data_IF_371106107247
#
_entry.id   IF_371106107247
#
_cell.length_a   1.000
_cell.length_b   1.000
_cell.length_c   1.000
_cell.angle_alpha   90.00
_cell.angle_beta   90.00
_cell.angle_gamma   90.00
#
_symmetry.space_group_name_H-M   'P 1'
#
loop_
_entity.id
_entity.type
_entity.pdbx_description
1 polymer ?
#
# COMPACT_ATOMS: atom_id res chain seq x y z
N UNK A 1 25.64 34.58 -47.30
CA UNK A 1 24.20 33.45 -46.13
C UNK A 1 24.98 33.08 -45.68
N UNK A 2 24.41 32.75 -44.39
CA UNK A 2 24.44 32.52 -42.96
C UNK A 2 25.37 32.30 -42.38
N UNK A 3 25.31 32.77 -40.99
CA UNK A 3 26.50 32.55 -39.73
C UNK A 3 25.88 31.49 -39.17
N UNK A 4 26.51 30.85 -37.84
CA UNK A 4 26.74 30.76 -36.68
C UNK A 4 27.04 29.56 -35.68
N UNK A 5 28.10 29.68 -35.37
CA UNK A 5 28.71 28.31 -34.70
C UNK A 5 27.35 28.70 -33.56
N UNK A 6 27.01 27.34 -32.85
CA UNK A 6 26.32 27.42 -31.88
C UNK A 6 27.08 27.12 -30.73
N UNK A 7 27.55 28.16 -30.02
CA UNK A 7 28.24 28.27 -28.55
C UNK A 7 27.02 27.83 -27.78
N UNK A 8 27.47 26.53 -27.67
CA UNK A 8 26.68 25.73 -26.34
C UNK A 8 27.58 26.23 -25.21
N UNK A 9 27.04 27.34 -24.29
CA UNK A 9 27.60 28.26 -22.54
C UNK A 9 27.60 26.69 -21.88
N UNK A 10 28.75 25.68 -22.00
CA UNK A 10 28.96 25.29 -20.80
C UNK A 10 28.70 25.97 -19.36
N UNK A 11 27.75 25.59 -19.10
CA UNK A 11 26.88 26.21 -17.57
C UNK A 11 28.02 25.43 -16.89
N UNK A 12 28.82 25.66 -16.12
CA UNK A 12 29.73 25.79 -14.94
C UNK A 12 29.38 24.85 -13.86
N UNK A 13 28.96 24.00 -13.64
CA UNK A 13 28.41 23.29 -12.05
C UNK A 13 27.18 22.82 -12.80
N UNK A 14 26.84 22.74 -13.39
CA UNK A 14 24.95 21.85 -14.01
C UNK A 14 24.68 21.01 -12.60
N UNK A 15 23.39 20.85 -13.06
CA UNK A 15 22.00 20.21 -11.56
C UNK A 15 22.67 18.59 -11.59
N UNK A 16 23.69 18.27 -12.53
CA UNK A 16 24.28 16.60 -12.49
C UNK A 16 25.45 16.59 -11.66
N UNK A 17 25.87 17.62 -11.13
CA UNK A 17 27.09 17.40 -10.15
C UNK A 17 26.15 17.89 -8.87
N UNK A 18 25.32 18.64 -8.84
CA UNK A 18 24.64 18.56 -7.57
C UNK A 18 24.11 17.08 -7.04
N UNK A 19 23.70 16.29 -7.88
CA UNK A 19 22.95 15.32 -7.49
C UNK A 19 23.75 13.96 -7.47
N UNK A 20 25.05 13.90 -8.15
CA UNK A 20 26.10 13.05 -8.25
C UNK A 20 27.58 13.44 -7.42
N UNK A 21 27.61 14.75 -6.98
CA UNK A 21 28.58 14.85 -6.00
C UNK A 21 28.82 13.60 -5.03
N UNK A 22 29.90 13.73 -4.81
CA UNK A 22 30.06 12.92 -3.42
C UNK A 22 30.11 14.08 -2.26
N UNK A 23 29.16 13.59 -1.55
CA UNK A 23 28.37 14.36 -0.19
C UNK A 23 29.69 15.13 0.28
N UNK A 24 30.19 16.75 0.06
CA UNK A 24 30.62 17.25 1.04
C UNK A 24 30.74 16.91 2.74
N UNK A 25 31.21 16.70 3.22
CA UNK A 25 31.30 16.80 4.50
C UNK A 25 30.26 18.76 4.86
N UNK A 26 29.18 18.59 5.55
CA UNK A 26 28.41 20.00 6.06
C UNK A 26 29.43 20.53 7.21
N UNK A 27 30.58 21.57 6.75
CA UNK A 27 31.25 22.16 7.82
C UNK A 27 29.93 22.86 8.68
N UNK A 28 30.34 22.78 9.70
CA UNK A 28 29.37 22.75 10.93
C UNK A 28 29.03 24.19 11.13
N UNK A 29 28.74 25.07 10.46
CA UNK A 29 28.69 26.60 10.58
C UNK A 29 27.86 26.91 12.29
N UNK A 30 28.89 26.98 13.21
CA UNK A 30 28.26 27.48 14.46
C UNK A 30 27.01 28.21 14.53
N UNK A 31 26.00 27.96 15.70
CA UNK A 31 24.80 29.09 15.62
C UNK A 31 24.97 30.11 15.43
N UNK A 32 24.41 30.86 14.75
CA UNK A 32 24.17 32.36 14.59
C UNK A 32 23.31 32.91 16.01
N UNK A 33 23.42 33.70 16.39
CA UNK A 33 22.34 34.46 17.20
C UNK A 33 21.04 34.29 16.56
N UNK A 34 20.23 33.97 17.64
CA UNK A 34 18.73 34.07 17.53
C UNK A 34 18.11 35.73 16.99
N UNK A 35 17.48 35.53 15.82
CA UNK A 35 16.89 37.01 15.37
C UNK A 35 15.82 37.15 16.50
N UNK A 36 15.84 38.47 16.79
CA UNK A 36 14.87 38.89 17.27
C UNK A 36 13.33 39.24 16.71
N UNK A 37 12.62 38.23 17.02
CA UNK A 37 11.54 37.83 16.26
C UNK A 37 10.48 39.17 16.56
N UNK A 38 10.10 39.87 15.36
CA UNK A 38 9.43 40.89 15.36
C UNK A 38 7.95 40.54 15.10
N UNK A 39 7.31 39.92 16.11
CA UNK A 39 6.00 39.60 16.24
C UNK A 39 4.69 40.73 15.52
N UNK A 40 5.12 41.74 15.31
CA UNK A 40 4.14 42.55 14.65
C UNK A 40 4.50 42.49 13.30
N UNK A 41 5.25 42.18 12.70
CA UNK A 41 5.82 42.42 11.32
C UNK A 41 5.35 40.64 11.10
N UNK A 42 5.64 39.57 11.76
CA UNK A 42 4.71 38.61 11.67
C UNK A 42 3.33 38.59 11.32
N UNK A 43 2.71 39.42 12.20
CA UNK A 43 1.03 39.55 12.76
C UNK A 43 0.28 39.89 10.95
N UNK A 44 1.23 40.83 10.05
CA UNK A 44 1.26 41.63 8.96
C UNK A 44 1.19 40.96 7.67
N UNK A 45 2.86 39.81 8.06
CA UNK A 45 2.61 38.65 6.85
C UNK A 45 1.29 38.23 6.60
N UNK A 46 1.11 37.65 8.40
CA UNK A 46 -0.11 36.57 8.27
C UNK A 46 -0.90 37.18 7.45
N UNK A 47 -1.51 38.36 7.66
CA UNK A 47 -3.00 38.87 7.05
C UNK A 47 -2.87 39.24 5.79
N UNK A 48 -1.55 39.98 5.08
CA UNK A 48 -1.36 39.83 3.80
C UNK A 48 -1.44 38.41 3.41
N UNK A 49 -1.80 37.12 3.33
CA UNK A 49 -1.55 35.95 3.01
C UNK A 49 -2.91 35.20 2.96
N UNK A 50 -3.61 35.57 4.10
CA UNK A 50 -5.06 35.57 4.47
C UNK A 50 -5.84 36.31 3.30
N UNK A 51 -5.73 37.29 3.04
CA UNK A 51 -6.66 38.35 1.53
C UNK A 51 -6.08 37.91 0.43
N UNK A 52 -5.47 36.63 -0.04
CA UNK A 52 -4.93 36.10 -1.10
C UNK A 52 -6.90 35.39 -1.91
N UNK A 53 -6.96 36.00 -2.88
CA UNK A 53 -8.09 35.49 -3.34
C UNK A 53 -7.86 34.36 -3.90
N UNK A 54 -8.70 33.10 -3.41
CA UNK A 54 -8.23 32.00 -3.33
C UNK A 54 -8.70 31.36 -5.19
N UNK A 55 -7.87 30.55 -6.06
CA UNK A 55 -8.35 30.50 -7.30
C UNK A 55 -9.95 29.68 -6.74
N UNK A 56 -11.22 30.11 -7.96
CA UNK A 56 -12.11 28.86 -7.81
C UNK A 56 -12.21 28.36 -8.65
N UNK A 57 -11.60 26.69 -8.13
CA UNK A 57 -11.43 25.87 -8.82
C UNK A 57 -12.54 24.90 -9.19
N UNK A 58 -13.01 25.38 -10.48
CA UNK A 58 -14.23 24.38 -11.39
C UNK A 58 -13.94 23.37 -12.08
N UNK A 59 -14.27 22.50 -10.66
CA UNK A 59 -14.03 20.88 -11.65
C UNK A 59 -14.71 20.17 -12.65
N UNK A 60 -14.45 20.17 -14.19
CA UNK A 60 -15.22 19.27 -14.90
C UNK A 60 -15.59 18.21 -14.38
N UNK A 61 -16.97 18.28 -14.46
CA UNK A 61 -17.97 16.80 -14.16
C UNK A 61 -17.65 15.84 -14.94
N UNK A 62 -17.33 14.63 -14.45
CA UNK A 62 -16.50 13.62 -14.98
C UNK A 62 -18.15 13.00 -16.16
N UNK A 63 -17.45 12.34 -17.03
CA UNK A 63 -19.12 12.25 -17.63
C UNK A 63 -19.38 10.88 -17.27
N UNK A 64 -20.25 10.85 -17.36
CA UNK A 64 -21.30 9.59 -16.54
C UNK A 64 -20.83 8.47 -17.44
N UNK A 65 -20.18 7.31 -16.72
CA UNK A 65 -19.91 6.40 -17.50
C UNK A 65 -21.11 5.18 -18.08
N UNK A 66 -21.07 5.19 -19.30
CA UNK A 66 -21.93 4.10 -19.95
C UNK A 66 -21.80 2.90 -19.30
N UNK A 67 -23.28 2.23 -19.01
CA UNK A 67 -23.34 0.63 -18.29
C UNK A 67 -22.28 -0.29 -19.51
N UNK A 68 -21.52 -0.80 -19.36
CA UNK A 68 -20.80 -1.60 -19.51
C UNK A 68 -21.48 -2.87 -20.32
N UNK A 69 -21.50 -3.45 -21.20
CA UNK A 69 -22.57 -3.82 -22.21
C UNK A 69 -21.66 -5.72 -22.15
N UNK A 70 -21.64 -5.81 -20.92
CA UNK A 70 -20.76 -7.36 -20.68
C UNK A 70 -21.77 -8.27 -21.27
N UNK A 71 -21.59 -8.87 -22.91
CA UNK A 71 -21.61 -9.93 -23.72
C UNK A 71 -21.37 -11.32 -22.66
N UNK A 72 -22.44 -11.85 -21.56
CA UNK A 72 -22.16 -13.29 -21.53
C UNK A 72 -21.98 -14.17 -22.31
N UNK A 73 -20.78 -14.34 -22.89
CA UNK A 73 -20.60 -15.75 -23.80
C UNK A 73 -21.16 -17.38 -23.60
N UNK A 74 -21.34 -18.12 -24.28
CA UNK A 74 -22.24 -19.38 -23.94
C UNK A 74 -21.22 -20.15 -23.46
N UNK A 75 -20.02 -20.20 -23.36
CA UNK A 75 -18.96 -20.81 -21.86
C UNK A 75 -19.68 -20.48 -20.81
N UNK A 76 -20.18 -19.45 -20.28
CA UNK A 76 -20.27 -18.99 -19.20
C UNK A 76 -21.38 -19.82 -18.41
N UNK A 77 -21.51 -20.80 -18.21
CA UNK A 77 -22.64 -21.60 -17.71
C UNK A 77 -22.29 -21.50 -16.63
N UNK A 78 -23.34 -20.94 -15.06
CA UNK A 78 -23.18 -21.00 -13.87
C UNK A 78 -22.83 -22.51 -13.47
N UNK A 79 -21.85 -22.42 -12.18
CA UNK A 79 -21.06 -23.38 -11.66
C UNK A 79 -21.97 -24.20 -11.23
N UNK A 80 -21.84 -25.37 -11.04
CA UNK A 80 -22.07 -26.42 -10.51
C UNK A 80 -22.37 -27.01 -9.24
N UNK A 81 -22.36 -26.25 -8.14
CA UNK A 81 -22.12 -26.21 -6.95
C UNK A 81 -22.46 -28.00 -5.66
N UNK A 82 -23.47 -28.33 -6.76
CA UNK A 82 -24.16 -29.03 -5.87
C UNK A 82 -23.19 -30.48 -4.93
N UNK A 83 -21.89 -30.95 -5.80
CA UNK A 83 -20.91 -31.72 -5.23
C UNK A 83 -19.86 -30.97 -4.00
N UNK A 84 -20.04 -29.42 -3.99
CA UNK A 84 -19.16 -28.54 -3.48
C UNK A 84 -18.19 -27.79 -4.37
N UNK A 85 -17.72 -26.71 -3.62
CA UNK A 85 -16.60 -25.91 -4.53
C UNK A 85 -15.80 -26.37 -4.87
N UNK A 86 -14.94 -27.72 -4.42
CA UNK A 86 -14.09 -28.42 -5.01
C UNK A 86 -13.94 -28.68 -5.97
N UNK A 87 -14.98 -29.83 -6.03
CA UNK A 87 -15.73 -30.66 -7.34
C UNK A 87 -16.28 -29.90 -8.41
N UNK A 88 -16.88 -28.59 -8.47
CA UNK A 88 -17.07 -27.94 -9.16
C UNK A 88 -16.18 -27.23 -9.70
N UNK A 89 -15.11 -26.72 -9.63
CA UNK A 89 -13.76 -26.44 -10.05
C UNK A 89 -13.13 -27.49 -11.09
N UNK A 90 -13.41 -28.60 -10.51
CA UNK A 90 -12.78 -29.86 -11.23
C UNK A 90 -13.29 -30.18 -12.90
N UNK A 91 -14.44 -29.37 -13.26
CA UNK A 91 -15.32 -29.77 -14.18
C UNK A 91 -15.57 -28.21 -14.98
N UNK A 92 -15.00 -26.81 -14.69
CA UNK A 92 -15.14 -25.61 -14.97
C UNK A 92 -13.96 -25.60 -16.26
N UNK A 93 -14.58 -26.13 -17.30
CA UNK A 93 -14.34 -26.14 -18.43
C UNK A 93 -13.27 -24.61 -18.75
N UNK A 94 -13.71 -23.49 -18.19
CA UNK A 94 -13.44 -22.01 -18.30
C UNK A 94 -11.61 -21.83 -17.93
N UNK A 95 -11.21 -22.78 -16.67
CA UNK A 95 -9.75 -22.71 -16.23
C UNK A 95 -9.42 -23.34 -17.45
N UNK A 96 -7.76 -21.90 -17.33
CA UNK A 96 -7.04 -21.91 -17.97
C UNK A 96 -5.64 -21.94 -17.32
N UNK A 97 -4.47 -22.66 -17.69
CA UNK A 97 -3.08 -22.41 -16.89
C UNK A 97 -2.68 -21.16 -16.40
N UNK A 98 -2.19 -21.59 -15.17
CA UNK A 98 -1.94 -20.30 -14.25
C UNK A 98 -3.69 -19.36 -13.40
N UNK A 99 -4.61 -19.63 -13.89
CA UNK A 99 -5.53 -19.20 -12.97
C UNK A 99 -5.49 -19.44 -11.29
N UNK A 100 -6.27 -18.46 -10.40
CA UNK A 100 -5.76 -18.82 -9.18
C UNK A 100 -6.96 -19.19 -8.98
N UNK A 101 -7.53 -20.43 -8.35
CA UNK A 101 -8.60 -21.08 -7.94
C UNK A 101 -8.27 -20.93 -5.85
N UNK A 102 -9.54 -20.64 -5.43
CA UNK A 102 -9.08 -20.95 -3.53
C UNK A 102 -10.31 -21.68 -3.11
N UNK A 103 -9.17 -22.77 -2.88
CA UNK A 103 -9.80 -24.06 -2.17
C UNK A 103 -9.67 -23.98 -0.30
N UNK A 104 -10.30 -25.48 -0.06
CA UNK A 104 -10.47 -25.52 1.73
C UNK A 104 -8.95 -25.16 1.93
N UNK A 105 -8.11 -25.92 0.83
CA UNK A 105 -6.62 -26.35 1.62
C UNK A 105 -5.80 -24.83 1.46
N UNK A 106 -6.10 -23.68 0.83
CA UNK A 106 -5.62 -22.60 0.68
C UNK A 106 -5.63 -22.04 -1.01
N UNK A 107 -4.79 -21.20 -1.41
CA UNK A 107 -4.92 -20.96 -3.20
C UNK A 107 -4.14 -22.08 -4.13
N UNK A 108 -4.61 -22.47 -5.04
CA UNK A 108 -3.96 -23.12 -5.64
C UNK A 108 -4.14 -22.47 -7.00
N UNK A 109 -3.14 -23.13 -8.13
CA UNK A 109 -2.67 -22.44 -9.60
C UNK A 109 -3.16 -23.48 -10.35
N UNK A 110 -3.96 -23.15 -11.21
CA UNK A 110 -4.42 -24.36 -12.11
C UNK A 110 -3.29 -24.29 -13.42
N UNK A 111 -2.84 -25.90 -13.36
CA UNK A 111 -1.31 -26.30 -14.73
C UNK A 111 -2.12 -27.30 -15.29
N UNK A 112 -3.29 -27.43 -15.20
CA UNK A 112 -3.54 -28.85 -16.16
C UNK A 112 -4.38 -27.65 -17.75
N UNK A 113 -4.70 -29.27 -18.22
CA UNK A 113 -4.76 -28.71 -19.60
C UNK A 113 -6.51 -28.21 -19.93
N UNK A 114 -6.34 -27.22 -20.70
CA UNK A 114 -8.60 -26.61 -20.94
C UNK A 114 -9.08 -27.43 -21.43
N UNK A 115 -8.58 -28.40 -22.11
CA UNK A 115 -9.56 -29.27 -23.07
C UNK A 115 -9.96 -30.54 -22.07
N UNK A 116 -9.12 -30.85 -21.72
CA UNK A 116 -9.28 -32.16 -20.46
C UNK A 116 -9.63 -31.68 -19.01
N UNK A 117 -10.32 -33.21 -19.05
CA UNK A 117 -11.25 -33.60 -17.50
C UNK A 117 -10.00 -32.66 -16.57
N UNK A 118 -10.32 -32.01 -15.69
CA UNK A 118 -9.86 -31.27 -14.65
C UNK A 118 -9.57 -32.21 -13.34
N UNK A 119 -8.46 -32.79 -12.81
CA UNK A 119 -8.17 -33.48 -11.64
C UNK A 119 -7.11 -32.87 -10.55
N UNK A 120 -7.51 -33.12 -9.40
CA UNK A 120 -7.07 -32.43 -8.09
C UNK A 120 -5.55 -32.63 -8.08
N UNK A 121 -4.75 -33.00 -9.20
CA UNK A 121 -3.23 -33.03 -9.47
C UNK A 121 -2.69 -31.86 -10.48
N UNK A 122 -4.11 -31.27 -10.82
CA UNK A 122 -3.77 -30.23 -12.10
C UNK A 122 -3.74 -28.62 -11.45
N UNK A 123 -4.08 -28.81 -10.03
CA UNK A 123 -4.08 -27.60 -8.87
C UNK A 123 -2.76 -27.61 -7.82
N UNK A 124 -1.90 -26.79 -8.41
CA UNK A 124 -0.81 -26.92 -7.77
C UNK A 124 -0.53 -25.82 -6.31
N UNK A 125 -0.25 -26.06 -5.07
CA UNK A 125 0.25 -24.91 -4.55
C UNK A 125 0.45 -23.52 -4.80
N UNK A 126 0.19 -22.72 -4.53
CA UNK A 126 0.59 -21.25 -5.06
C UNK A 126 2.25 -21.00 -4.44
N UNK A 127 2.96 -21.62 -2.81
CA UNK A 127 4.13 -21.48 -3.13
C UNK A 127 5.06 -22.76 -4.20
N UNK A 128 4.73 -23.02 -5.07
CA UNK A 128 5.65 -24.12 -5.78
C UNK A 128 5.64 -23.69 -7.25
N UNK A 129 4.14 -23.44 -7.61
CA UNK A 129 4.00 -22.75 -9.11
C UNK A 129 4.49 -21.74 -9.70
N UNK A 130 5.10 -22.28 -10.70
CA UNK A 130 6.08 -21.22 -11.33
C UNK A 130 5.11 -19.87 -11.91
N UNK A 131 4.01 -20.18 -12.22
CA UNK A 131 2.88 -19.13 -12.90
C UNK A 131 2.86 -18.17 -12.28
N UNK A 132 3.72 -18.26 -10.81
CA UNK A 132 3.40 -16.69 -9.77
C UNK A 132 4.31 -16.20 -9.42
N UNK A 133 4.97 -15.15 -9.34
CA UNK A 133 5.45 -14.36 -9.27
C UNK A 133 5.70 -14.44 -7.68
N UNK A 134 6.57 -14.62 -7.07
CA UNK A 134 7.18 -14.22 -5.45
C UNK A 134 6.68 -13.13 -4.45
N UNK A 135 6.51 -11.92 -5.44
CA UNK A 135 5.74 -11.18 -4.78
C UNK A 135 4.05 -11.15 -4.89
N UNK A 136 3.28 -11.85 -6.01
CA UNK A 136 1.88 -11.92 -5.99
C UNK A 136 1.75 -13.29 -5.13
N UNK A 137 2.68 -14.04 -4.53
CA UNK A 137 2.83 -15.78 -4.02
C UNK A 137 2.49 -14.67 -2.61
N UNK A 138 3.22 -13.75 -1.86
CA UNK A 138 3.28 -13.21 -0.81
C UNK A 138 2.31 -13.03 -0.49
N UNK A 139 1.58 -11.80 -1.35
CA UNK A 139 0.55 -10.81 -1.25
C UNK A 139 -1.06 -12.21 -0.96
N UNK A 140 -0.89 -12.96 -1.98
CA UNK A 140 -1.64 -13.97 -1.77
C UNK A 140 -1.99 -14.33 -0.50
N UNK A 141 -0.65 -15.20 0.19
CA UNK A 141 -0.93 -15.46 1.29
C UNK A 141 -0.85 -15.01 2.77
N UNK A 142 -0.77 -13.73 2.12
CA UNK A 142 -0.98 -12.51 3.04
C UNK A 142 -2.73 -12.35 3.00
N UNK A 143 -3.25 -12.05 1.93
CA UNK A 143 -4.53 -11.76 2.22
C UNK A 143 -5.70 -13.29 2.69
N UNK A 144 -4.70 -14.56 2.50
CA UNK A 144 -5.65 -15.69 2.87
C UNK A 144 -5.63 -15.89 4.45
N UNK A 145 -4.42 -15.25 5.09
CA UNK A 145 -3.92 -15.35 6.40
C UNK A 145 -5.01 -14.39 7.01
N UNK A 146 -5.75 -15.04 7.94
CA UNK A 146 -7.05 -13.69 8.63
C UNK A 146 -5.93 -13.13 9.43
N UNK A 147 -5.84 -12.09 8.98
CA UNK A 147 -5.20 -11.14 9.50
C UNK A 147 -6.21 -10.30 10.86
N UNK A 148 -7.22 -10.69 10.37
CA UNK A 148 -8.38 -10.16 11.83
C UNK A 148 -8.97 -11.33 12.82
N UNK A 149 -8.16 -12.48 12.74
CA UNK A 149 -8.51 -13.70 13.64
C UNK A 149 -7.38 -14.49 14.34
N UNK A 150 -6.45 -13.79 14.83
CA UNK A 150 -5.75 -14.90 16.43
C UNK A 150 -6.59 -14.49 16.90
N UNK A 151 -7.81 -15.52 17.61
CA UNK A 151 -8.82 -15.22 18.73
C UNK A 151 -8.09 -15.25 19.65
N UNK A 152 -8.31 -13.96 20.96
CA UNK A 152 -7.47 -13.39 21.63
C UNK A 152 -6.70 -13.97 22.45
N UNK A 153 -7.17 -15.13 22.97
CA UNK A 153 -6.50 -16.16 23.69
C UNK A 153 -5.43 -16.73 22.92
N UNK A 154 -5.21 -16.91 21.94
CA UNK A 154 -3.82 -17.41 21.26
C UNK A 154 -2.91 -16.26 20.67
N UNK A 155 -3.47 -15.05 20.46
CA UNK A 155 -2.61 -13.94 20.65
C UNK A 155 -1.74 -13.80 22.07
N UNK A 156 -2.70 -14.04 23.49
CA UNK A 156 -2.12 -13.82 24.42
C UNK A 156 -1.38 -14.83 25.25
N UNK A 157 -2.02 -16.40 24.85
CA UNK A 157 -0.44 -17.70 24.52
C UNK A 157 0.58 -17.27 24.30
N UNK A 158 0.80 -16.48 22.73
CA UNK A 158 2.42 -16.27 22.02
C UNK A 158 2.66 -15.09 22.84
N UNK A 159 1.98 -14.41 22.92
CA UNK A 159 2.59 -13.28 24.14
C UNK A 159 3.22 -13.52 25.62
N UNK A 160 2.03 -14.73 26.09
CA UNK A 160 2.99 -15.19 27.32
C UNK A 160 4.12 -15.88 27.14
N UNK A 161 3.75 -16.77 25.94
CA UNK A 161 5.66 -17.40 25.85
C UNK A 161 6.39 -16.24 25.26
N UNK A 162 6.08 -15.33 24.64
CA UNK A 162 7.27 -14.30 23.96
C UNK A 162 7.58 -13.95 25.91
N UNK A 163 7.16 -13.55 26.81
CA UNK A 163 7.89 -13.00 27.95
C UNK A 163 8.23 -14.10 28.39
N UNK A 164 8.37 -14.98 28.70
CA UNK A 164 9.01 -16.30 29.47
C UNK A 164 10.35 -16.61 28.70
N UNK A 165 10.67 -16.15 27.30
CA UNK A 165 11.62 -16.19 26.88
C UNK A 165 12.42 -14.96 27.02
N UNK A 166 12.04 -13.85 27.01
CA UNK A 166 12.49 -12.66 27.37
C UNK A 166 13.63 -12.76 29.26
N UNK A 167 14.72 -12.96 29.34
CA UNK A 167 15.22 -12.55 30.10
C UNK A 167 15.32 -11.17 31.29
N UNK A 168 14.64 -11.01 32.55
CA UNK A 168 14.15 -9.71 33.31
C UNK A 168 15.38 -9.11 33.46
N UNK A 169 15.07 -7.85 32.06
CA UNK A 169 16.58 -6.79 32.13
C UNK A 169 16.21 -5.68 32.17
N UNK A 170 16.34 -5.39 33.64
CA UNK A 170 16.36 -3.93 34.62
C UNK A 170 15.11 -3.38 34.84
N UNK A 171 14.66 -3.03 35.99
CA UNK A 171 13.55 -1.62 36.34
C UNK A 171 13.77 -0.43 35.52
N UNK A 172 12.51 -0.46 34.76
CA UNK A 172 12.32 0.67 34.53
C UNK A 172 11.32 1.05 35.42
N UNK A 173 11.47 1.74 36.22
CA UNK A 173 10.44 2.45 37.07
C UNK A 173 9.71 3.63 35.80
N UNK A 174 9.45 3.46 35.11
CA UNK A 174 8.17 3.88 34.28
C UNK A 174 7.33 4.44 34.86
N UNK A 175 7.72 5.89 35.60
CA UNK A 175 6.28 6.45 36.68
C UNK A 175 5.34 6.69 35.40
N UNK A 176 3.68 6.34 35.63
CA UNK A 176 3.10 6.20 34.78
C UNK A 176 2.94 8.29 34.62
N UNK A 177 3.54 8.07 33.62
CA UNK A 177 3.15 9.90 33.23
C UNK A 177 1.84 9.72 32.49
N UNK A 178 0.23 10.29 33.34
CA UNK A 178 -0.62 10.29 32.78
C UNK A 178 -0.58 11.48 31.87
N UNK A 179 0.24 11.53 30.98
CA UNK A 179 -0.40 12.65 29.46
C UNK A 179 -1.45 12.17 29.45
N UNK A 180 -2.14 13.54 29.88
CA UNK A 180 -3.59 13.75 29.50
C UNK A 180 -3.97 14.42 28.48
N UNK A 181 -4.47 13.13 27.34
CA UNK A 181 -4.45 12.98 26.48
C UNK A 181 -6.05 13.99 26.14
N UNK A 182 -5.57 14.85 25.30
CA UNK A 182 -6.30 15.96 25.55
C UNK A 182 -7.74 15.28 23.80
N UNK A 183 -8.30 14.35 24.28
CA UNK A 183 -9.45 13.87 23.01
C UNK A 183 -10.44 15.21 23.25
N UNK A 184 -10.07 16.03 21.62
CA UNK A 184 -11.20 17.16 21.05
C UNK A 184 -12.13 15.97 20.24
N UNK A 185 -13.34 16.45 20.75
CA UNK A 185 -14.72 15.60 19.58
C UNK A 185 -15.11 16.60 18.98
N UNK A 186 -15.01 16.50 17.57
CA UNK A 186 -15.55 17.56 16.78
C UNK A 186 -16.71 18.00 16.54
N UNK A 187 -17.91 17.14 17.13
CA UNK A 187 -18.67 17.38 16.98
C UNK A 187 -19.97 17.16 18.46
N UNK A 188 -20.09 18.14 18.88
CA UNK A 188 -21.49 18.09 19.54
C UNK A 188 -22.03 19.84 19.30
N UNK A 189 -22.70 19.83 18.29
CA UNK A 189 -23.78 20.99 18.38
C UNK A 189 -24.73 20.54 19.16
N UNK A 190 -25.03 21.38 20.13
CA UNK A 190 -26.78 21.15 20.72
C UNK A 190 -27.32 22.27 20.45
N UNK A 191 -28.51 22.00 20.02
CA UNK A 191 -29.37 23.39 19.58
C UNK A 191 -29.71 24.47 20.78
#
# INVERSE_FOLDING_TARGET
>A
MLTLPASAQSADGGLFDLLFAPARPVQQVAPAPAPDFDYQQARRSIRRVTSRPRPKIRYAALPKSEPLQIKVTDRQTPLDMKAGPAAAFMKDETLRPGDIVVMKEGAKVFVGRPDDRHTARDFESIGRSDFVDRRTRNQLAAMMLSIGAMPADQARKMMAQARKVMPASVDQTVKPELTAMRIINPWKTNP
#
